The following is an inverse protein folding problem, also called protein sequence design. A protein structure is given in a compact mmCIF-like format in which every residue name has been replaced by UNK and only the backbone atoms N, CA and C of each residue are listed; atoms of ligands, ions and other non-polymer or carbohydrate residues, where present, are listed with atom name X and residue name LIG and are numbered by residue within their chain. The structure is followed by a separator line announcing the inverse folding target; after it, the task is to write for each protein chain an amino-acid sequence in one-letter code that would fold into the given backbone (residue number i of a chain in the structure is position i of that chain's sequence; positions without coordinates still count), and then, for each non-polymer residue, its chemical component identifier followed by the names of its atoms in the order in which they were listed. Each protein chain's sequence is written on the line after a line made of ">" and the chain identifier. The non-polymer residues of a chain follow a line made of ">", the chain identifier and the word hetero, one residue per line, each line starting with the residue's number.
data_IF_913572680920
#
_entry.id   IF_913572680920
#
_cell.length_a   1.000
_cell.length_b   1.000
_cell.length_c   1.000
_cell.angle_alpha   90.00
_cell.angle_beta   90.00
_cell.angle_gamma   90.00
#
_symmetry.space_group_name_H-M   'P 1'
#
loop_
_entity.id
_entity.type
_entity.pdbx_description
1 polymer ?
#
# COMPACT_ATOMS: atom_id res chain seq x y z
N UNK A 1 -32.53 42.02 34.42
CA UNK A 1 -33.33 41.85 33.09
C UNK A 1 -32.36 40.79 32.21
N UNK A 2 -31.20 41.45 32.50
CA UNK A 2 -29.73 40.83 31.70
C UNK A 2 -29.18 39.50 31.94
N UNK A 3 -29.12 39.32 33.35
CA UNK A 3 -28.86 37.51 34.17
C UNK A 3 -30.01 36.45 33.60
N UNK A 4 -31.13 36.92 33.51
CA UNK A 4 -32.38 35.70 33.37
C UNK A 4 -32.32 35.50 31.66
N UNK A 5 -32.07 36.64 30.71
CA UNK A 5 -31.93 36.17 29.33
C UNK A 5 -30.83 35.17 28.72
N UNK A 6 -29.38 35.55 29.79
CA UNK A 6 -28.66 35.00 29.22
C UNK A 6 -28.40 33.08 29.36
N UNK A 7 -29.33 32.95 30.85
CA UNK A 7 -29.23 31.52 31.44
C UNK A 7 -30.51 31.00 30.36
N UNK A 8 -31.54 31.59 30.04
CA UNK A 8 -32.72 31.43 28.97
C UNK A 8 -31.90 30.57 27.80
N UNK A 9 -31.14 31.58 27.41
CA UNK A 9 -29.86 31.42 25.71
C UNK A 9 -28.97 29.91 25.94
N UNK A 10 -28.69 29.90 27.11
CA UNK A 10 -27.60 28.95 27.63
C UNK A 10 -28.54 27.58 27.79
N UNK A 11 -29.79 27.36 27.99
CA UNK A 11 -30.74 26.38 28.45
C UNK A 11 -31.15 25.87 26.96
N UNK A 12 -31.84 26.69 25.76
CA UNK A 12 -31.91 27.09 24.64
C UNK A 12 -30.92 26.29 23.98
N UNK A 13 -29.91 26.81 23.85
CA UNK A 13 -28.45 26.23 23.34
C UNK A 13 -27.97 24.85 23.56
N UNK A 14 -28.48 24.05 25.06
CA UNK A 14 -28.54 22.94 25.34
C UNK A 14 -29.46 22.16 25.06
N UNK A 15 -30.51 22.42 24.77
CA UNK A 15 -31.56 21.77 23.74
C UNK A 15 -31.22 21.02 22.36
N UNK A 16 -30.32 21.36 21.78
CA UNK A 16 -30.13 21.83 20.37
C UNK A 16 -28.64 21.02 20.50
N UNK A 17 -28.06 20.35 21.31
CA UNK A 17 -27.03 19.24 21.05
C UNK A 17 -28.30 17.81 20.01
N UNK A 18 -27.83 18.52 18.82
CA UNK A 18 -27.96 17.20 17.74
C UNK A 18 -27.10 15.86 18.02
N UNK A 19 -27.42 15.26 18.30
CA UNK A 19 -26.90 13.38 18.36
C UNK A 19 -25.62 13.61 17.14
N UNK A 20 -24.74 13.65 17.47
CA UNK A 20 -23.43 13.62 16.24
C UNK A 20 -23.77 12.27 16.57
N UNK A 21 -24.44 11.28 15.79
CA UNK A 21 -25.16 9.84 15.42
C UNK A 21 -23.91 9.90 14.66
N UNK A 22 -22.48 8.72 15.20
CA UNK A 22 -21.49 8.63 14.58
C UNK A 22 -22.06 7.62 13.65
N UNK A 23 -21.86 7.75 12.38
CA UNK A 23 -22.32 6.90 11.14
C UNK A 23 -21.95 5.42 11.04
N UNK A 24 -20.83 5.23 12.12
CA UNK A 24 -20.19 3.83 11.90
C UNK A 24 -20.93 2.75 12.65
N UNK A 25 -22.13 2.54 12.99
CA UNK A 25 -22.86 1.58 13.39
C UNK A 25 -23.20 0.55 12.30
N UNK A 26 -23.79 0.83 10.98
CA UNK A 26 -24.58 0.69 10.32
C UNK A 26 -23.78 0.45 8.74
N UNK A 27 -23.04 0.06 8.43
CA UNK A 27 -22.16 0.62 8.00
C UNK A 27 -20.81 -0.52 7.52
N UNK A 28 -20.30 -0.85 6.56
CA UNK A 28 -19.13 -1.71 6.36
C UNK A 28 -18.17 -0.82 5.94
N UNK A 29 -17.31 -0.15 6.75
CA UNK A 29 -15.90 0.82 6.60
C UNK A 29 -15.31 -0.45 5.47
N UNK A 30 -14.50 0.40 4.35
CA UNK A 30 -13.62 -0.47 3.80
C UNK A 30 -12.51 0.57 3.29
N UNK A 31 -11.41 0.53 3.37
CA UNK A 31 -9.71 0.94 3.68
C UNK A 31 -9.34 0.62 2.36
N UNK A 32 -8.68 0.87 1.94
CA UNK A 32 -7.55 0.86 0.75
C UNK A 32 -6.50 1.58 0.45
N UNK A 33 -5.29 0.95 1.08
CA UNK A 33 -4.16 1.52 1.12
C UNK A 33 -3.63 0.72 -0.04
N UNK A 34 -2.76 1.88 -1.13
CA UNK A 34 -2.06 1.64 -2.47
C UNK A 34 -0.86 1.66 -1.81
N UNK A 35 0.07 1.23 -2.42
CA UNK A 35 1.82 1.26 -2.36
C UNK A 35 2.18 0.69 -3.52
N UNK A 36 2.86 1.49 -4.24
CA UNK A 36 3.26 1.85 -5.54
C UNK A 36 5.26 1.07 -5.13
N UNK A 37 5.50 -0.23 -5.58
CA UNK A 37 6.69 -0.82 -5.51
C UNK A 37 7.17 -1.37 -6.80
N UNK A 38 8.71 -1.22 -7.15
CA UNK A 38 8.87 -0.99 -8.46
C UNK A 38 8.97 -2.83 -8.31
N UNK A 39 8.82 -3.39 -7.60
CA UNK A 39 8.34 -5.12 -7.84
C UNK A 39 6.39 -4.82 -8.09
N UNK A 40 5.74 -4.32 -8.20
CA UNK A 40 4.34 -4.08 -9.00
C UNK A 40 3.27 -3.31 -7.20
N UNK A 41 2.71 -2.71 -7.92
CA UNK A 41 1.48 -2.30 -6.94
C UNK A 41 0.58 -3.25 -5.83
N UNK A 42 0.72 -3.03 -4.91
CA UNK A 42 0.21 -3.89 -3.86
C UNK A 42 -1.45 -2.71 -3.35
N UNK A 43 -2.36 -3.54 -2.63
CA UNK A 43 -3.43 -2.73 -2.25
C UNK A 43 -3.54 -3.93 -0.77
N UNK A 44 -3.24 -3.23 0.31
CA UNK A 44 -3.57 -3.99 1.58
C UNK A 44 -5.23 -3.18 1.70
N UNK A 45 -6.43 -4.08 2.26
CA UNK A 45 -7.44 -3.70 2.25
C UNK A 45 -7.79 -4.19 3.42
N UNK A 46 -8.48 -3.30 4.21
CA UNK A 46 -8.85 -3.03 5.50
C UNK A 46 -10.33 -3.30 5.90
N UNK A 47 -11.16 -3.71 6.19
CA UNK A 47 -12.65 -4.18 6.12
C UNK A 47 -13.55 -4.19 7.41
N UNK A 48 -14.07 -3.39 7.91
CA UNK A 48 -14.61 -3.13 9.06
C UNK A 48 -15.79 -3.46 9.39
N UNK A 49 -16.48 -4.22 10.01
CA UNK A 49 -18.16 -4.33 9.59
C UNK A 49 -18.65 -3.41 10.95
N UNK A 50 -19.07 -2.19 11.03
CA UNK A 50 -20.11 -1.73 12.14
C UNK A 50 -21.07 -2.68 12.39
N UNK A 51 -21.24 -2.69 14.02
CA UNK A 51 -21.95 -3.45 14.93
C UNK A 51 -23.42 -3.95 14.42
N UNK A 52 -24.42 -2.90 14.07
CA UNK A 52 -25.99 -3.53 13.18
C UNK A 52 -25.52 -4.45 11.60
N UNK A 53 -24.28 -4.15 11.17
CA UNK A 53 -24.38 -5.29 10.03
C UNK A 53 -23.42 -6.56 10.31
N UNK A 54 -22.68 -6.14 11.24
CA UNK A 54 -21.99 -7.21 11.81
C UNK A 54 -22.23 -8.93 11.32
N UNK A 55 -23.54 -9.14 12.01
CA UNK A 55 -23.71 -10.38 11.92
C UNK A 55 -24.52 -10.86 10.60
N UNK A 56 -24.52 -9.25 9.71
CA UNK A 56 -24.39 -10.30 8.24
C UNK A 56 -23.62 -10.09 7.34
N UNK A 57 -22.37 -9.37 8.12
CA UNK A 57 -21.02 -9.81 7.35
C UNK A 57 -20.48 -10.88 7.96
N UNK A 58 -20.54 -11.39 8.94
CA UNK A 58 -20.04 -12.92 9.74
C UNK A 58 -20.85 -14.14 8.92
N UNK A 59 -22.07 -13.96 8.58
CA UNK A 59 -22.79 -14.99 8.04
C UNK A 59 -22.47 -15.20 6.42
N UNK A 60 -22.02 -14.45 5.89
CA UNK A 60 -21.63 -14.16 4.33
C UNK A 60 -20.67 -14.62 4.56
N UNK A 61 -19.57 -15.07 5.63
CA UNK A 61 -18.34 -15.57 5.35
C UNK A 61 -18.49 -16.91 6.13
N UNK A 62 -19.05 -17.33 7.34
CA UNK A 62 -19.27 -18.56 8.30
C UNK A 62 -20.53 -19.27 6.87
N UNK A 63 -20.26 -20.35 6.20
CA UNK A 63 -20.93 -20.17 5.56
C UNK A 63 -21.71 -21.62 6.24
N UNK A 64 -21.48 -22.57 6.80
CA UNK A 64 -21.65 -23.47 7.48
C UNK A 64 -22.52 -23.66 8.89
N UNK A 65 -22.65 -22.04 9.43
CA UNK A 65 -22.96 -21.75 10.40
C UNK A 65 -22.49 -21.78 11.72
N UNK A 66 -21.52 -22.61 12.27
CA UNK A 66 -20.72 -23.13 12.79
C UNK A 66 -20.05 -21.92 14.11
N UNK A 67 -20.35 -20.97 13.33
CA UNK A 67 -19.95 -20.10 14.38
C UNK A 67 -18.38 -19.60 14.56
N UNK A 68 -17.60 -19.93 13.77
CA UNK A 68 -16.33 -19.33 13.16
C UNK A 68 -15.69 -19.33 11.86
N UNK A 69 -15.04 -18.76 11.74
CA UNK A 69 -14.37 -18.49 10.23
C UNK A 69 -13.16 -19.52 9.56
N UNK A 70 -13.56 -20.91 9.06
CA UNK A 70 -12.49 -21.57 8.57
C UNK A 70 -11.28 -21.01 7.76
N UNK A 71 -10.48 -22.02 7.02
CA UNK A 71 -9.54 -21.38 6.55
C UNK A 71 -10.39 -21.82 5.20
N UNK A 72 -10.92 -22.11 4.62
CA UNK A 72 -11.13 -22.42 3.91
C UNK A 72 -12.63 -21.70 3.63
N UNK A 73 -12.88 -20.96 4.55
CA UNK A 73 -14.33 -19.79 4.30
C UNK A 73 -13.40 -18.30 4.02
N UNK A 74 -12.53 -18.68 4.86
CA UNK A 74 -11.28 -16.99 4.82
C UNK A 74 -11.53 -16.82 3.00
N UNK A 75 -10.61 -18.03 2.47
CA UNK A 75 -10.26 -18.17 1.45
C UNK A 75 -11.86 -17.89 -0.01
N UNK A 76 -12.68 -18.40 0.50
CA UNK A 76 -13.47 -17.80 -0.35
C UNK A 76 -14.35 -16.48 -0.49
N UNK A 77 -14.14 -16.33 0.96
CA UNK A 77 -14.60 -14.89 1.17
C UNK A 77 -13.58 -13.66 0.09
N UNK A 78 -12.06 -14.07 0.42
CA UNK A 78 -11.33 -13.61 -0.07
C UNK A 78 -11.37 -13.43 -1.91
N UNK A 79 -11.26 -14.67 -2.52
CA UNK A 79 -11.71 -14.63 -3.97
C UNK A 79 -13.27 -13.88 -4.00
N UNK A 80 -14.19 -13.89 -3.36
CA UNK A 80 -15.31 -12.74 -3.72
C UNK A 80 -14.81 -11.29 -3.96
N UNK A 81 -14.43 -11.13 -2.52
CA UNK A 81 -13.86 -9.43 -2.58
C UNK A 81 -13.21 -9.39 -3.84
N UNK A 82 -12.00 -10.26 -4.31
CA UNK A 82 -11.01 -10.23 -5.30
C UNK A 82 -11.96 -9.77 -6.85
N UNK A 83 -13.22 -10.20 -7.04
CA UNK A 83 -14.06 -10.37 -7.91
C UNK A 83 -14.40 -8.51 -8.12
N UNK A 84 -14.83 -8.38 -7.17
CA UNK A 84 -15.24 -6.77 -6.70
C UNK A 84 -14.29 -5.59 -6.90
N UNK A 85 -13.31 -5.94 -7.01
CA UNK A 85 -11.65 -4.99 -7.24
C UNK A 85 -11.52 -5.10 -8.37
N UNK A 86 -10.85 -3.97 -9.14
CA UNK A 86 -10.13 -3.63 -10.01
C UNK A 86 -9.34 -3.14 -9.63
N UNK A 87 -7.58 -3.38 -10.36
CA UNK A 87 -7.08 -2.13 -10.58
C UNK A 87 -6.10 -2.63 -12.09
N UNK A 88 -5.62 -1.11 -11.94
CA UNK A 88 -5.26 -0.93 -13.68
C UNK A 88 -3.99 -0.13 -13.63
N UNK A 89 -3.41 -0.78 -14.45
CA UNK A 89 -1.76 0.49 -14.60
C UNK A 89 -2.05 0.43 -16.33
N UNK A 90 -1.91 2.02 -16.15
CA UNK A 90 -1.88 2.66 -17.95
C UNK A 90 -3.22 1.83 -18.73
N UNK A 91 -4.21 1.86 -18.25
CA UNK A 91 -5.41 1.36 -18.94
C UNK A 91 -5.15 -0.57 -18.85
N UNK A 92 -3.88 -0.69 -18.41
CA UNK A 92 -3.93 -2.47 -18.27
C UNK A 92 -4.34 -3.20 -17.24
N UNK A 93 -5.66 -4.15 -17.40
CA UNK A 93 -5.67 -4.89 -16.14
C UNK A 93 -4.61 -5.34 -15.75
N UNK A 94 -4.51 -4.98 -14.30
CA UNK A 94 -3.72 -5.92 -13.53
C UNK A 94 -4.12 -6.49 -12.41
N UNK A 95 -3.57 -7.93 -12.84
CA UNK A 95 -4.47 -9.47 -11.80
C UNK A 95 -3.96 -9.16 -10.41
N UNK A 96 -4.44 -9.48 -9.29
CA UNK A 96 -4.41 -9.30 -8.04
C UNK A 96 -4.62 -10.82 -7.38
N UNK A 97 -3.54 -10.94 -6.52
CA UNK A 97 -3.50 -12.19 -5.85
C UNK A 97 -3.36 -11.79 -4.24
N UNK A 98 -4.35 -12.66 -3.37
CA UNK A 98 -3.84 -12.27 -2.03
C UNK A 98 -2.50 -12.86 -1.75
N UNK A 99 -1.97 -12.15 -1.10
CA UNK A 99 -0.38 -12.28 -0.53
C UNK A 99 -0.50 -12.80 0.62
N UNK A 100 -1.25 -12.14 1.86
CA UNK A 100 -1.57 -12.43 2.99
C UNK A 100 -3.32 -12.00 3.68
N UNK A 101 -3.81 -12.86 4.59
CA UNK A 101 -5.07 -12.71 4.74
C UNK A 101 -5.55 -12.49 6.53
N UNK A 102 -5.73 -12.35 7.19
CA UNK A 102 -6.32 -11.90 8.61
C UNK A 102 -7.92 -11.82 8.04
N UNK A 103 -8.62 -12.91 9.65
CA UNK A 103 -10.11 -12.84 9.68
C UNK A 103 -10.13 -12.52 11.02
N UNK A 104 -11.05 -12.11 11.73
CA UNK A 104 -11.25 -11.48 13.29
C UNK A 104 -11.84 -12.89 13.92
N UNK A 105 -11.95 -12.49 15.18
CA UNK A 105 -12.86 -13.74 16.02
C UNK A 105 -14.39 -12.86 16.02
N UNK A 106 -15.17 -13.95 16.07
CA UNK A 106 -16.52 -13.56 16.16
C UNK A 106 -17.16 -12.77 16.89
N UNK A 107 -16.51 -12.57 18.47
CA UNK A 107 -16.62 -11.90 19.34
C UNK A 107 -15.88 -10.22 19.02
N UNK A 108 -15.07 -10.40 18.34
CA UNK A 108 -14.72 -8.73 17.91
C UNK A 108 -15.20 -8.15 16.90
N UNK A 109 -15.99 -9.13 15.83
CA UNK A 109 -16.66 -8.70 14.76
C UNK A 109 -18.05 -8.08 15.85
N UNK A 110 -18.67 -8.73 16.72
CA UNK A 110 -20.18 -8.35 17.56
C UNK A 110 -19.49 -7.14 18.43
N UNK A 111 -18.10 -7.03 18.40
CA UNK A 111 -17.68 -6.06 19.48
C UNK A 111 -17.83 -4.59 18.83
N UNK A 112 -17.33 -4.57 17.07
CA UNK A 112 -17.28 -3.75 16.32
C UNK A 112 -15.87 -3.16 16.20
N UNK A 113 -15.13 -4.05 16.25
CA UNK A 113 -13.69 -3.75 16.03
C UNK A 113 -12.39 -4.94 15.53
N UNK A 114 -13.64 -5.82 14.68
CA UNK A 114 -12.98 -6.66 14.02
C UNK A 114 -12.81 -6.45 12.79
N UNK A 115 -11.59 -6.46 12.37
CA UNK A 115 -10.82 -6.40 11.21
C UNK A 115 -10.58 -7.49 10.21
N UNK A 116 -11.03 -7.61 9.03
CA UNK A 116 -10.94 -8.19 7.77
C UNK A 116 -9.51 -7.87 7.40
N UNK A 117 -8.60 -8.48 7.22
CA UNK A 117 -7.24 -7.48 6.24
C UNK A 117 -7.05 -8.59 5.07
N UNK A 118 -7.04 -8.32 4.03
CA UNK A 118 -6.37 -8.65 2.86
C UNK A 118 -5.07 -7.93 2.00
N UNK A 119 -3.95 -8.51 2.37
CA UNK A 119 -2.95 -7.86 1.70
C UNK A 119 -2.97 -8.45 0.13
N UNK A 120 -3.24 -7.95 -1.02
CA UNK A 120 -3.42 -7.73 -2.49
C UNK A 120 -1.82 -7.87 -3.39
N UNK A 121 -1.64 -8.11 -3.91
CA UNK A 121 -0.74 -8.05 -4.75
C UNK A 121 -0.53 -7.91 -6.19
N UNK A 122 -0.40 -7.19 -6.81
CA UNK A 122 -0.17 -7.29 -8.84
C UNK A 122 1.18 -7.98 -8.98
N UNK A 123 0.52 -8.57 -10.02
CA UNK A 123 1.22 -9.94 -10.48
C UNK A 123 2.13 -9.44 -11.60
N UNK A 124 2.24 -8.02 -11.97
CA UNK A 124 3.35 -7.44 -12.88
C UNK A 124 4.10 -6.72 -11.92
N UNK A 125 5.24 -6.84 -12.63
CA UNK A 125 6.22 -5.66 -11.98
C UNK A 125 5.85 -4.05 -12.57
N UNK A 126 5.81 -2.99 -11.86
CA UNK A 126 6.00 -1.81 -12.09
C UNK A 126 6.19 -1.13 -13.10
N UNK A 127 5.47 -0.09 -13.75
CA UNK A 127 6.05 0.36 -14.99
C UNK A 127 6.98 0.53 -15.65
N UNK A 128 7.75 0.60 -16.96
CA UNK A 128 9.26 1.06 -17.45
C UNK A 128 9.29 2.73 -16.51
N UNK A 129 10.24 3.03 -16.81
CA UNK A 129 10.75 4.70 -16.60
C UNK A 129 9.88 5.18 -17.46
N UNK A 130 9.28 6.61 -16.42
CA UNK A 130 8.02 7.67 -17.54
C UNK A 130 6.89 7.96 -16.16
N UNK A 131 5.81 8.20 -17.58
CA UNK A 131 5.05 9.17 -16.39
C UNK A 131 4.04 7.56 -16.89
N UNK A 132 3.06 7.75 -15.57
CA UNK A 132 2.68 6.48 -15.84
C UNK A 132 0.90 6.97 -14.59
N UNK A 133 -0.26 6.07 -14.89
CA UNK A 133 -1.19 6.05 -14.23
C UNK A 133 -1.38 4.90 -13.68
N UNK A 134 -1.98 4.73 -12.27
CA UNK A 134 -3.11 3.48 -11.97
C UNK A 134 -3.99 3.84 -11.24
N UNK A 135 -5.42 3.16 -11.55
CA UNK A 135 -6.73 3.20 -11.21
C UNK A 135 -6.87 1.74 -10.23
N UNK A 136 -8.03 2.41 -9.57
CA UNK A 136 -8.40 1.04 -8.59
C UNK A 136 -9.95 1.37 -8.09
N UNK A 137 -10.23 0.64 -8.53
CA UNK A 137 -11.48 0.81 -7.86
C UNK A 137 -12.35 -0.73 -7.01
N UNK A 138 -13.32 -0.03 -5.96
CA UNK A 138 -13.71 -1.01 -5.15
C UNK A 138 -15.50 -1.05 -4.91
N UNK A 139 -15.69 -2.47 -5.69
CA UNK A 139 -17.31 -2.54 -5.88
C UNK A 139 -17.90 -3.73 -4.50
N UNK A 140 -17.21 -3.69 -3.35
CA UNK A 140 -16.94 -4.89 -2.53
C UNK A 140 -19.12 -4.47 -1.88
N UNK A 141 -19.44 -5.36 -2.35
CA UNK A 141 -21.02 -4.91 -1.09
C UNK A 141 -21.55 -3.29 -0.86
N UNK A 142 -21.95 -2.70 -2.06
CA UNK A 142 -21.91 -0.98 -2.43
C UNK A 142 -23.03 -0.49 -1.63
N UNK A 143 -23.93 -1.15 -1.12
CA UNK A 143 -25.43 -1.12 -0.52
C UNK A 143 -24.87 -0.70 0.84
N UNK A 144 -23.73 -1.90 1.80
CA UNK A 144 -23.53 -1.59 2.87
C UNK A 144 -21.67 -0.71 3.22
N UNK A 145 -21.28 -0.71 1.83
CA UNK A 145 -19.98 -0.10 1.94
C UNK A 145 -19.81 1.86 2.05
N UNK A 146 -18.96 1.81 3.32
CA UNK A 146 -18.79 3.40 3.12
C UNK A 146 -17.31 3.10 2.59
N UNK A 147 -16.33 3.76 2.27
CA UNK A 147 -15.09 3.53 1.35
C UNK A 147 -14.33 4.46 1.65
N UNK A 148 -12.66 4.55 2.00
CA UNK A 148 -11.94 4.99 2.27
C UNK A 148 -10.46 4.57 0.86
N UNK A 149 -9.59 5.56 0.53
CA UNK A 149 -9.00 5.15 -0.77
C UNK A 149 -7.94 6.03 -0.52
N UNK A 150 -6.61 5.52 -0.21
CA UNK A 150 -5.43 6.44 0.21
C UNK A 150 -4.23 5.54 -0.78
N UNK A 151 -3.35 5.84 -1.01
CA UNK A 151 -2.01 5.95 -2.04
C UNK A 151 -0.72 6.51 -0.75
N UNK A 152 -0.26 5.30 -0.06
CA UNK A 152 0.67 5.66 0.47
C UNK A 152 2.40 6.09 -0.18
N UNK A 153 2.79 7.10 0.81
CA UNK A 153 4.17 7.68 -0.03
C UNK A 153 5.27 6.64 -0.42
N UNK A 154 5.90 6.62 -1.81
CA UNK A 154 6.77 5.85 -1.54
C UNK A 154 7.99 5.51 -1.14
N UNK A 155 8.51 4.56 -0.39
CA UNK A 155 9.63 4.31 0.27
C UNK A 155 10.60 4.70 -0.60
N UNK A 156 10.62 4.79 -2.14
CA UNK A 156 12.03 4.65 -2.58
C UNK A 156 11.80 6.27 -3.71
N UNK A 157 13.09 6.84 -3.82
CA UNK A 157 12.97 8.05 -4.39
C UNK A 157 12.74 7.70 -6.32
N UNK A 158 12.71 6.35 -6.71
CA UNK A 158 12.85 5.87 -7.99
C UNK A 158 11.03 6.08 -8.23
N UNK A 159 10.23 6.13 -7.15
CA UNK A 159 8.41 6.38 -7.30
C UNK A 159 8.61 8.10 -6.71
N UNK A 160 7.80 8.74 -7.76
CA UNK A 160 6.96 10.07 -7.29
C UNK A 160 5.63 10.20 -7.67
N UNK A 161 5.01 10.25 -6.51
CA UNK A 161 3.24 10.25 -6.99
C UNK A 161 3.41 11.99 -7.30
N UNK A 162 2.23 12.09 -9.04
CA UNK A 162 2.01 13.60 -9.45
C UNK A 162 0.87 13.68 -8.85
N UNK A 163 0.10 13.42 -9.06
CA UNK A 163 -1.46 13.54 -9.43
C UNK A 163 -2.87 12.22 -8.17
N UNK A 164 -3.48 12.70 -7.54
CA UNK A 164 -4.54 11.91 -7.65
C UNK A 164 -5.86 12.50 -7.14
N UNK A 165 -6.55 11.58 -7.51
CA UNK A 165 -8.34 12.33 -7.82
C UNK A 165 -8.67 10.90 -7.17
N UNK A 166 -9.82 11.03 -6.73
CA UNK A 166 -11.52 10.43 -6.09
C UNK A 166 -12.75 10.47 -6.84
N UNK A 167 -12.78 9.93 -6.51
CA UNK A 167 -14.84 10.08 -6.57
C UNK A 167 -15.17 10.24 -5.29
N UNK A 168 -16.50 10.87 -5.33
CA UNK A 168 -17.11 11.24 -3.77
C UNK A 168 -17.41 10.45 -3.07
N UNK A 169 -17.31 9.47 -3.45
CA UNK A 169 -18.00 8.33 -2.44
C UNK A 169 -16.31 7.11 -2.54
N UNK A 170 -15.50 7.70 -2.84
CA UNK A 170 -14.23 6.99 -2.63
C UNK A 170 -14.07 6.03 -3.20
N UNK A 171 -15.07 5.30 -4.18
CA UNK A 171 -14.88 4.02 -4.46
C UNK A 171 -13.44 3.87 -5.98
N UNK A 172 -14.01 5.21 -6.73
CA UNK A 172 -13.09 5.43 -7.34
C UNK A 172 -11.71 5.69 -7.32
N UNK A 173 -10.32 5.65 -7.38
CA UNK A 173 -9.35 6.24 -7.17
C UNK A 173 -8.20 5.97 -8.19
N UNK A 174 -7.69 7.30 -8.63
CA UNK A 174 -6.77 7.26 -9.72
C UNK A 174 -5.48 8.08 -9.10
N UNK A 175 -3.87 7.66 -9.53
CA UNK A 175 -2.77 8.24 -8.97
C UNK A 175 -2.34 8.29 -10.54
N UNK A 176 -1.46 9.37 -11.17
CA UNK A 176 -0.65 9.78 -11.60
C UNK A 176 1.04 9.38 -10.84
N UNK A 177 1.76 8.59 -11.32
CA UNK A 177 3.56 8.58 -11.09
C UNK A 177 3.88 8.63 -11.91
N UNK A 178 5.32 8.93 -11.45
CA UNK A 178 6.73 8.95 -12.13
C UNK A 178 7.31 7.75 -11.61
N UNK A 179 8.15 6.79 -12.77
CA UNK A 179 8.53 6.37 -12.35
C UNK A 179 10.00 6.64 -13.13
N UNK A 180 11.83 6.99 -11.94
CA UNK A 180 12.73 7.42 -12.46
C UNK A 180 13.53 6.39 -13.70
N UNK A 181 14.11 6.53 -14.39
CA UNK A 181 15.14 6.40 -15.34
C UNK A 181 16.16 5.84 -14.09
N UNK A 182 16.40 4.28 -13.57
CA UNK A 182 17.49 4.14 -13.32
C UNK A 182 18.62 3.84 -14.20
N UNK A 183 19.11 5.32 -14.10
CA UNK A 183 20.49 5.45 -14.85
C UNK A 183 21.58 4.17 -14.43
N UNK A 184 21.66 3.38 -15.29
CA UNK A 184 22.49 2.55 -14.87
C UNK A 184 23.64 3.57 -15.09
N UNK A 185 24.30 3.12 -13.83
CA UNK A 185 25.48 4.47 -13.11
C UNK A 185 26.78 4.01 -14.64
N UNK A 186 26.89 4.07 -15.26
CA UNK A 186 27.52 4.24 -16.64
C UNK A 186 29.12 4.26 -16.25
N UNK A 187 29.69 3.27 -15.45
CA UNK A 187 31.02 3.59 -14.99
C UNK A 187 32.08 4.21 -16.14
N UNK A 188 32.00 5.51 -16.07
CA UNK A 188 32.77 6.34 -16.96
C UNK A 188 33.94 5.63 -16.37
N UNK A 189 35.11 5.70 -17.65
CA UNK A 189 35.87 5.10 -17.98
C UNK A 189 37.15 6.34 -17.06
N UNK A 190 36.34 7.44 -16.99
CA UNK A 190 37.09 8.64 -15.93
C UNK A 190 37.41 7.97 -14.55
N UNK A 191 36.10 7.07 -14.12
CA UNK A 191 36.20 6.66 -12.43
C UNK A 191 37.43 5.82 -12.07
N UNK A 192 37.72 4.77 -13.75
CA UNK A 192 38.47 4.17 -13.39
C UNK A 192 40.18 4.56 -13.31
N UNK A 193 40.18 6.11 -13.75
CA UNK A 193 41.40 6.42 -14.16
C UNK A 193 42.52 6.19 -12.34
N UNK A 194 42.10 6.50 -11.33
CA UNK A 194 42.58 6.32 -10.17
C UNK A 194 43.13 4.96 -10.07
N UNK A 195 42.41 4.04 -10.20
CA UNK A 195 42.41 2.53 -10.52
C UNK A 195 43.84 1.97 -11.21
N UNK A 196 43.82 2.72 -12.56
CA UNK A 196 45.05 2.45 -13.84
C UNK A 196 46.22 2.94 -13.34
N UNK A 197 45.97 4.31 -12.70
CA UNK A 197 47.58 5.24 -12.06
C UNK A 197 48.27 4.16 -11.05
N UNK A 198 47.19 3.94 -9.96
CA UNK A 198 47.89 3.15 -8.63
C UNK A 198 48.45 1.76 -9.44
N UNK A 199 47.44 1.13 -10.49
CA UNK A 199 48.32 -0.48 -10.75
C UNK A 199 49.92 0.05 -11.38
N UNK A 200 49.73 1.41 -12.32
CA UNK A 200 51.15 1.40 -13.27
C UNK A 200 52.01 1.86 -12.12
N UNK A 201 51.81 2.33 -11.13
CA UNK A 201 52.80 2.85 -9.40
C UNK A 201 52.97 1.45 -9.33
N UNK A 202 52.10 0.53 -9.59
CA UNK A 202 52.48 -0.80 -8.45
C UNK A 202 53.50 -1.92 -9.06
N UNK A 203 53.39 -1.80 -10.37
CA UNK A 203 54.13 -2.96 -11.48
C UNK A 203 55.30 -1.75 -11.55
N UNK A 204 55.24 -0.59 -11.57
CA UNK A 204 56.80 0.09 -12.03
C UNK A 204 57.55 0.15 -10.83
N UNK A 205 56.71 -0.09 -9.89
CA UNK A 205 57.65 -0.73 -8.05
C UNK A 205 58.15 -1.94 -8.06
N UNK A 206 57.70 -2.81 -8.85
CA UNK A 206 57.74 -4.41 -8.96
C UNK A 206 58.64 -4.62 -9.79
N UNK A 207 59.00 -3.81 -10.85
CA UNK A 207 60.22 -4.11 -12.24
C UNK A 207 61.39 -3.20 -11.90
N UNK A 208 61.32 -2.42 -10.64
CA UNK A 208 62.44 -1.90 -10.28
C UNK A 208 63.41 -2.83 -9.06
N UNK A 209 62.81 -3.68 -8.35
CA UNK A 209 63.15 -4.54 -8.01
C UNK A 209 63.28 -6.04 -8.03
N UNK A 210 63.36 -5.99 -9.27
CA UNK A 210 63.97 -7.50 -10.27
C UNK A 210 65.27 -7.26 -10.74
N UNK A 211 66.27 -6.65 -10.68
CA UNK A 211 67.64 -6.56 -11.10
C UNK A 211 68.33 -7.62 -10.22
N UNK A 212 69.01 -8.78 -10.83
CA UNK A 212 69.70 -9.29 -9.76
C UNK A 212 71.42 -9.01 -9.45
N UNK A 213 71.93 -9.11 -8.14
CA UNK A 213 72.92 -8.50 -8.48
C UNK A 213 73.99 -9.58 -9.37
N UNK A 214 74.52 -8.56 -10.03
CA UNK A 214 75.80 -8.67 -11.06
C UNK A 214 76.75 -9.56 -10.33
N UNK A 215 77.19 -10.92 -9.86
CA UNK A 215 78.36 -12.14 -9.62
C UNK A 215 79.52 -11.70 -10.43
N UNK A 216 80.12 -10.98 -9.48
CA UNK A 216 81.77 -10.70 -9.82
C UNK A 216 81.99 -12.21 -9.86
N UNK A 217 82.87 -12.43 -10.59
CA UNK A 217 83.98 -13.73 -10.95
C UNK A 217 84.95 -13.29 -10.13
N UNK A 218 85.89 -14.59 -9.48
CA UNK A 218 86.84 -13.50 -8.87
C UNK A 218 88.11 -14.70 -9.96
N UNK A 219 89.20 -14.41 -10.36
CA UNK A 219 90.45 -14.98 -10.83
C UNK A 219 91.00 -15.95 -10.65
#
# INVERSE_FOLDING_TARGET
>A
MKPFVACLLCAFALLFQGRAEAHVLDEYLQVALITLAPDGPRVELRMTPGVQVADGIFAQIDRDADGRISSAEERAYARRVLQDIALEVDGGRASLTVAAMQFPLRQEVNEGVGEIRLDLAAEAPLAPAGEHQLSFRNDHLPELGTYLVNVLVPTTDAIAITRQQRDPLQREFQVGFRVASQARARLRWTDLWPFAICLALVLRGWVKRGSPPVLARPW
#
